data_IF_242356416503
#
_entry.id   IF_242356416503
#
_cell.length_a   1.000
_cell.length_b   1.000
_cell.length_c   1.000
_cell.angle_alpha   90.00
_cell.angle_beta   90.00
_cell.angle_gamma   90.00
#
_symmetry.space_group_name_H-M   'P 1'
#
loop_
_entity.id
_entity.type
_entity.pdbx_description
1 polymer ?
#
# COMPACT_ATOMS: atom_id res chain seq x y z
N UNK A 1 18.21 -45.21 11.22
CA UNK A 1 17.51 -44.05 9.94
C UNK A 1 16.78 -43.09 11.50
N UNK A 2 17.59 -41.94 11.61
CA UNK A 2 16.07 -41.03 12.73
C UNK A 2 16.39 -40.09 11.57
N UNK A 3 14.76 -39.68 11.65
CA UNK A 3 14.41 -38.52 10.58
C UNK A 3 14.22 -37.34 11.27
N UNK A 4 15.42 -36.84 10.78
CA UNK A 4 15.35 -35.14 11.38
C UNK A 4 14.29 -34.53 10.18
N UNK A 5 12.68 -34.58 11.10
CA UNK A 5 11.72 -33.86 10.32
C UNK A 5 12.25 -32.14 10.83
N UNK A 6 12.38 -31.57 10.33
CA UNK A 6 12.56 -30.06 9.78
C UNK A 6 11.40 -29.40 10.32
N UNK A 7 11.01 -29.08 11.47
CA UNK A 7 9.91 -28.49 12.42
C UNK A 7 10.09 -27.17 11.46
N UNK A 8 9.55 -26.46 10.85
CA UNK A 8 9.29 -25.67 10.53
C UNK A 8 8.08 -25.14 10.88
N UNK A 9 8.96 -23.44 11.89
CA UNK A 9 8.43 -22.92 12.72
C UNK A 9 6.95 -22.37 12.13
N UNK A 10 6.17 -22.44 12.27
CA UNK A 10 5.03 -21.52 11.59
C UNK A 10 5.05 -20.03 12.79
N UNK A 11 5.73 -19.09 12.02
CA UNK A 11 6.25 -17.94 11.69
C UNK A 11 4.54 -17.17 12.62
N UNK A 12 4.21 -16.92 13.51
CA UNK A 12 2.98 -16.57 14.17
C UNK A 12 2.19 -15.07 13.87
N UNK A 13 1.67 -14.96 12.99
CA UNK A 13 0.87 -13.73 12.66
C UNK A 13 0.35 -12.85 13.01
N UNK A 14 0.42 -11.75 13.19
CA UNK A 14 -0.88 -10.60 14.52
C UNK A 14 -0.79 -9.46 13.31
N UNK A 15 -1.88 -9.38 13.39
CA UNK A 15 -2.78 -7.82 13.16
C UNK A 15 -2.07 -6.79 13.63
N UNK A 16 -1.99 -6.18 12.95
CA UNK A 16 -1.92 -4.35 13.34
C UNK A 16 -2.94 -3.24 13.12
N UNK A 17 -4.01 -4.03 13.21
CA UNK A 17 -5.41 -2.83 12.71
C UNK A 17 -5.76 -2.41 14.31
N UNK A 18 -5.46 -1.07 13.59
CA UNK A 18 -6.38 -0.60 15.13
C UNK A 18 -7.21 0.49 14.99
N UNK A 19 -7.97 0.34 13.69
CA UNK A 19 -8.98 1.13 13.14
C UNK A 19 -9.01 1.36 11.52
N UNK A 20 -10.37 2.04 11.65
CA UNK A 20 -10.12 2.92 10.38
C UNK A 20 -11.38 3.88 10.55
N UNK A 21 -11.17 4.89 9.72
CA UNK A 21 -11.63 5.84 8.90
C UNK A 21 -12.11 6.14 7.30
N UNK A 22 -13.46 6.63 7.37
CA UNK A 22 -13.94 6.96 5.54
C UNK A 22 -14.03 8.18 5.94
N UNK A 23 -13.19 9.04 4.61
CA UNK A 23 -13.44 9.92 3.85
C UNK A 23 -14.68 9.93 3.17
N UNK A 24 -14.93 11.48 3.04
CA UNK A 24 -16.32 12.22 2.01
C UNK A 24 -15.83 11.51 0.83
N UNK A 25 -14.91 11.92 0.32
CA UNK A 25 -14.04 11.03 -0.64
C UNK A 25 -13.83 9.41 -0.95
N UNK A 26 -13.53 9.04 -2.06
CA UNK A 26 -12.87 7.56 -2.31
C UNK A 26 -11.71 7.10 -1.82
N UNK A 27 -11.70 7.72 -0.38
CA UNK A 27 -10.24 7.27 0.78
C UNK A 27 -10.96 6.45 1.86
N UNK A 28 -10.50 5.54 2.11
CA UNK A 28 -10.24 4.69 3.34
C UNK A 28 -9.07 4.78 4.09
N UNK A 29 -9.42 5.35 5.41
CA UNK A 29 -7.54 5.64 5.96
C UNK A 29 -7.63 4.15 7.01
N UNK A 30 -6.61 3.59 7.31
CA UNK A 30 -6.58 2.33 8.06
C UNK A 30 -5.20 2.79 9.17
N UNK A 31 -5.23 2.40 9.89
CA UNK A 31 -4.91 2.71 11.45
C UNK A 31 -4.14 1.83 11.87
N UNK A 32 -2.74 1.65 12.00
CA UNK A 32 -2.04 0.29 12.30
C UNK A 32 -1.51 1.13 13.67
N UNK A 33 -0.90 -0.35 14.90
CA UNK A 33 -0.60 -0.09 15.78
C UNK A 33 -1.04 0.43 17.19
N UNK A 34 -2.11 1.85 16.29
CA UNK A 34 -3.01 2.78 17.23
C UNK A 34 -3.74 3.76 16.42
N UNK A 35 -4.93 3.87 16.87
CA UNK A 35 -6.23 4.74 16.35
C UNK A 35 -5.16 6.33 16.23
N UNK A 36 -4.10 6.76 17.47
CA UNK A 36 -4.25 8.45 17.36
C UNK A 36 -2.44 7.89 17.43
N UNK A 37 -1.78 8.77 16.91
CA UNK A 37 -0.28 8.92 17.50
C UNK A 37 0.11 9.67 18.52
N UNK A 38 0.36 9.19 19.61
CA UNK A 38 1.24 9.50 20.98
C UNK A 38 2.47 10.51 20.58
N UNK A 39 2.97 10.65 19.90
CA UNK A 39 4.09 10.75 18.80
C UNK A 39 4.43 12.12 18.35
N UNK A 40 4.75 13.60 18.34
CA UNK A 40 5.14 14.19 17.97
C UNK A 40 6.53 13.96 16.68
N UNK A 41 5.82 13.92 15.50
CA UNK A 41 7.05 13.73 14.43
C UNK A 41 6.61 13.81 13.05
N UNK A 42 7.22 14.26 12.22
CA UNK A 42 6.96 14.54 10.99
C UNK A 42 6.31 13.24 10.25
N UNK A 43 5.41 13.51 8.90
CA UNK A 43 4.88 12.40 8.60
C UNK A 43 6.12 12.05 6.91
N UNK A 44 6.15 10.98 6.53
CA UNK A 44 6.38 10.48 5.29
C UNK A 44 5.84 9.95 4.40
N UNK A 45 5.51 10.26 3.56
CA UNK A 45 4.35 9.53 3.25
C UNK A 45 5.11 8.68 1.42
N UNK A 46 4.31 7.33 1.29
CA UNK A 46 4.77 6.76 0.42
C UNK A 46 3.83 6.35 -0.80
N UNK A 47 3.48 6.66 -1.94
CA UNK A 47 2.19 6.64 -2.62
C UNK A 47 2.97 5.09 -3.88
N UNK A 48 2.13 4.46 -3.50
CA UNK A 48 2.66 3.04 -4.43
C UNK A 48 1.27 2.72 -5.07
N UNK A 49 2.28 2.68 -6.60
CA UNK A 49 2.26 2.69 -7.92
C UNK A 49 2.22 1.24 -8.43
N UNK A 50 1.46 0.52 -8.95
CA UNK A 50 1.54 -0.62 -9.77
C UNK A 50 0.26 -1.51 -10.16
N UNK A 51 0.52 -2.31 -11.24
CA UNK A 51 -0.54 -2.99 -11.88
C UNK A 51 -1.01 -4.57 -10.94
N UNK A 52 -2.31 -4.64 -11.21
CA UNK A 52 -2.92 -5.87 -10.63
C UNK A 52 -2.12 -7.10 -10.82
N UNK A 53 -2.20 -7.65 -9.60
CA UNK A 53 -1.02 -8.67 -9.16
C UNK A 53 0.38 -8.51 -9.32
N UNK A 54 0.89 -7.08 -9.18
CA UNK A 54 1.97 -6.79 -8.98
C UNK A 54 2.39 -6.97 -6.95
N UNK A 55 1.14 -7.65 -6.34
CA UNK A 55 1.34 -7.64 -4.87
C UNK A 55 1.68 -6.59 -3.99
N UNK A 56 1.46 -5.19 -4.57
CA UNK A 56 1.16 -4.42 -3.23
C UNK A 56 0.80 -4.44 -1.57
N UNK A 57 0.00 -5.52 -1.49
CA UNK A 57 -0.38 -5.72 -0.35
C UNK A 57 0.54 -6.48 0.33
N UNK A 58 1.45 -7.63 -0.39
CA UNK A 58 3.01 -8.11 0.33
C UNK A 58 4.12 -7.19 0.82
N UNK A 59 4.00 -6.21 -0.01
CA UNK A 59 4.97 -5.06 0.14
C UNK A 59 4.59 -3.68 0.86
N UNK A 60 2.97 -3.91 1.23
CA UNK A 60 2.99 -3.11 2.88
C UNK A 60 3.00 -3.81 3.76
N UNK A 61 2.90 -5.20 4.05
CA UNK A 61 3.26 -6.10 5.03
C UNK A 61 4.17 -5.75 5.32
N UNK A 62 5.62 -6.25 4.40
CA UNK A 62 6.58 -6.28 5.00
C UNK A 62 7.43 -4.72 5.22
N UNK A 63 6.88 -3.67 4.40
CA UNK A 63 6.61 -2.38 5.39
C UNK A 63 6.57 -2.41 6.61
N UNK A 64 5.49 -3.17 7.18
CA UNK A 64 4.75 -3.36 8.33
C UNK A 64 5.79 -3.46 9.11
N UNK A 65 6.16 -4.94 8.73
CA UNK A 65 7.18 -5.36 9.67
C UNK A 65 8.69 -4.90 9.59
N UNK A 66 9.09 -4.05 8.65
CA UNK A 66 9.78 -3.04 9.01
C UNK A 66 9.83 -1.73 10.18
N UNK A 67 8.58 -1.45 9.95
CA UNK A 67 8.31 0.19 10.71
C UNK A 67 8.31 -0.05 12.28
N UNK A 68 7.34 -1.24 12.27
CA UNK A 68 7.88 -2.05 13.95
C UNK A 68 8.58 -2.77 14.45
N UNK A 69 9.80 -3.16 13.67
CA UNK A 69 11.03 -3.67 13.99
C UNK A 69 11.22 -5.23 13.99
N UNK A 70 10.33 -5.80 13.23
CA UNK A 70 10.16 -7.34 13.90
C UNK A 70 11.34 -8.01 13.64
N UNK A 71 11.74 -9.20 14.37
CA UNK A 71 12.83 -10.01 14.23
C UNK A 71 12.57 -11.14 12.93
N UNK A 72 14.09 -11.03 12.24
CA UNK A 72 13.86 -12.48 11.45
C UNK A 72 12.68 -13.73 12.07
N UNK A 73 13.50 -14.16 13.02
CA UNK A 73 12.61 -15.50 13.63
C UNK A 73 11.50 -14.86 14.51
N UNK A 74 10.96 -14.25 14.27
CA UNK A 74 9.94 -13.36 15.30
C UNK A 74 8.87 -13.51 14.35
N UNK A 75 7.73 -12.90 15.19
CA UNK A 75 6.33 -12.68 15.22
C UNK A 75 6.04 -11.86 13.94
N UNK A 76 4.94 -12.12 12.51
CA UNK A 76 4.95 -11.81 11.77
C UNK A 76 3.80 -10.54 11.63
N UNK A 77 3.98 -9.87 11.56
CA UNK A 77 2.89 -8.49 11.53
C UNK A 77 2.42 -8.46 10.13
N UNK A 78 0.54 -8.61 9.92
CA UNK A 78 -0.36 -7.91 9.06
C UNK A 78 -1.00 -6.89 8.65
N UNK A 79 -0.97 -6.44 7.78
CA UNK A 79 -2.20 -5.22 7.62
C UNK A 79 -3.03 -5.17 6.42
N UNK A 80 -2.50 -5.16 5.04
CA UNK A 80 -2.69 -5.16 4.05
C UNK A 80 -4.13 -6.01 3.80
N UNK A 81 -4.98 -5.32 3.67
CA UNK A 81 -6.31 -6.14 3.05
C UNK A 81 -7.13 -6.18 4.24
N UNK A 82 -6.60 -6.28 5.61
CA UNK A 82 -7.45 -6.38 6.59
C UNK A 82 -8.49 -5.26 6.66
N UNK A 83 -9.82 -5.76 6.67
CA UNK A 83 -11.50 -5.46 6.18
C UNK A 83 -11.95 -5.29 8.46
N UNK A 84 -12.36 -4.42 9.13
CA UNK A 84 -12.96 -4.35 10.01
C UNK A 84 -14.28 -5.16 9.94
N UNK A 85 -14.79 -4.72 9.33
CA UNK A 85 -16.28 -5.38 9.40
C UNK A 85 -16.87 -5.68 7.88
N UNK A 86 -16.91 -7.06 7.19
CA UNK A 86 -17.59 -6.80 5.79
C UNK A 86 -18.59 -6.59 5.22
N UNK A 87 -19.51 -6.37 6.60
CA UNK A 87 -20.41 -5.86 6.56
C UNK A 87 -20.48 -4.60 6.57
N UNK A 88 -19.88 -3.60 7.23
CA UNK A 88 -19.85 -1.72 7.15
C UNK A 88 -19.01 -1.13 6.46
N UNK A 89 -17.83 -2.09 6.04
CA UNK A 89 -16.46 -1.31 5.96
C UNK A 89 -17.06 -1.07 4.43
N UNK A 90 -17.09 0.10 3.52
CA UNK A 90 -17.16 0.68 2.40
C UNK A 90 -16.00 0.05 1.41
N UNK A 91 -16.75 -0.24 0.16
CA UNK A 91 -15.42 -0.43 -1.02
C UNK A 91 -15.12 0.96 -1.26
N UNK A 92 -13.66 1.42 -0.59
CA UNK A 92 -13.35 3.06 -1.62
C UNK A 92 -11.70 2.16 -2.42
N UNK A 93 -11.73 2.69 -3.08
CA UNK A 93 -10.72 2.76 -4.35
C UNK A 93 -9.36 3.09 -3.71
N UNK A 94 -9.37 4.28 -2.95
CA UNK A 94 -8.02 4.52 -2.17
C UNK A 94 -7.58 3.90 -0.58
N UNK A 95 -6.64 3.68 -0.54
CA UNK A 95 -6.19 3.28 0.78
C UNK A 95 -5.28 3.70 1.53
N UNK A 96 -5.54 4.51 2.52
CA UNK A 96 -4.25 4.92 3.40
C UNK A 96 -4.76 4.82 4.56
N UNK A 97 -3.05 3.79 5.14
CA UNK A 97 -2.12 3.34 6.04
C UNK A 97 -1.37 4.06 6.84
N UNK A 98 -1.80 4.32 8.06
CA UNK A 98 -1.32 5.41 9.19
C UNK A 98 -0.67 4.28 10.37
N UNK A 99 0.72 4.10 10.04
CA UNK A 99 1.55 3.54 10.74
C UNK A 99 2.21 4.16 12.00
N UNK A 100 1.05 4.27 13.37
CA UNK A 100 1.09 5.07 14.50
C UNK A 100 2.13 3.60 15.84
N UNK A 101 2.54 4.37 16.41
CA UNK A 101 3.67 3.60 17.52
C UNK A 101 4.32 2.60 16.40
N UNK A 102 5.42 3.25 15.71
CA UNK A 102 5.84 2.60 15.21
C UNK A 102 7.69 2.97 15.70
N UNK A 103 8.78 2.12 15.50
CA UNK A 103 10.13 2.38 15.75
C UNK A 103 10.66 3.63 14.96
N UNK A 104 9.82 4.00 14.19
CA UNK A 104 10.40 4.73 12.98
C UNK A 104 10.69 6.02 13.92
N UNK A 105 11.83 6.90 13.27
CA UNK A 105 12.16 8.71 13.60
C UNK A 105 10.48 9.26 13.13
N UNK A 106 10.24 8.69 11.89
CA UNK A 106 9.05 9.46 11.52
C UNK A 106 7.60 8.77 11.05
N UNK A 107 6.73 9.13 10.79
CA UNK A 107 5.47 8.57 10.93
C UNK A 107 5.19 7.99 9.50
N UNK A 108 5.40 6.64 8.73
CA UNK A 108 4.92 5.97 7.75
C UNK A 108 3.91 6.10 7.56
N UNK A 109 3.35 6.79 6.10
CA UNK A 109 1.81 6.69 5.76
C UNK A 109 2.15 6.37 4.72
N UNK A 110 1.74 5.10 3.73
CA UNK A 110 1.80 3.77 3.04
C UNK A 110 -0.05 4.57 1.74
N UNK A 111 0.07 5.34 0.76
CA UNK A 111 -1.03 5.17 0.00
C UNK A 111 -1.17 4.53 -1.11
N UNK A 112 -2.19 3.22 -1.26
CA UNK A 112 -2.48 2.27 -1.65
C UNK A 112 -3.22 2.74 -2.21
N UNK A 113 -3.02 2.78 -3.94
CA UNK A 113 -3.34 3.25 -5.31
C UNK A 113 -4.50 2.05 -6.16
N UNK A 114 -5.71 2.37 -6.01
CA UNK A 114 -6.30 0.94 -6.74
C UNK A 114 -5.24 0.34 -8.33
N UNK A 115 -5.50 -0.50 -8.72
CA UNK A 115 -4.79 -1.57 -8.94
C UNK A 115 -5.39 -1.17 -10.68
N UNK A 116 -3.95 -0.63 -11.33
CA UNK A 116 -3.75 -0.76 -12.78
C UNK A 116 -4.52 -1.99 -13.38
N UNK A 117 -5.77 -2.33 -14.12
CA UNK A 117 -6.03 -3.28 -14.76
C UNK A 117 -5.49 -3.86 -16.06
N UNK A 118 -4.59 -4.77 -16.23
CA UNK A 118 -3.65 -5.20 -17.07
C UNK A 118 -4.67 -5.51 -18.33
N UNK A 119 -5.67 -6.56 -18.31
CA UNK A 119 -6.47 -6.80 -19.21
C UNK A 119 -7.91 -6.51 -19.74
N UNK A 120 -8.28 -5.49 -18.43
CA UNK A 120 -9.69 -5.10 -19.00
C UNK A 120 -9.89 -3.94 -19.26
N UNK A 121 -8.76 -3.64 -20.75
CA UNK A 121 -9.60 -2.97 -21.50
C UNK A 121 -9.71 -0.92 -21.28
N UNK A 122 -9.65 -0.36 -21.97
CA UNK A 122 -8.74 1.40 -22.46
C UNK A 122 -10.07 2.16 -20.92
N UNK A 123 -11.07 1.63 -21.06
CA UNK A 123 -12.35 2.18 -19.74
C UNK A 123 -11.57 1.75 -18.51
N UNK A 124 -11.18 0.81 -18.58
CA UNK A 124 -11.04 0.74 -16.85
C UNK A 124 -9.48 1.31 -16.45
N UNK A 125 -8.83 1.35 -16.97
CA UNK A 125 -7.26 1.94 -17.11
C UNK A 125 -7.72 3.36 -16.48
N UNK A 126 -8.22 4.32 -17.47
CA UNK A 126 -8.87 5.40 -17.50
C UNK A 126 -9.69 5.69 -15.77
N UNK A 127 -10.60 5.04 -15.48
CA UNK A 127 -11.15 5.18 -14.29
C UNK A 127 -10.23 4.98 -13.33
N UNK A 128 -8.86 4.04 -13.02
CA UNK A 128 -8.00 4.16 -12.26
C UNK A 128 -7.15 5.31 -12.04
N UNK A 129 -6.83 5.77 -13.81
CA UNK A 129 -6.31 7.21 -13.40
C UNK A 129 -6.75 8.05 -12.87
N UNK A 130 -8.22 8.25 -13.17
CA UNK A 130 -8.90 9.49 -13.01
C UNK A 130 -9.46 9.40 -11.39
N UNK A 131 -9.40 8.39 -10.71
CA UNK A 131 -9.49 8.08 -9.58
C UNK A 131 -8.36 8.52 -8.74
N UNK A 132 -6.84 8.38 -9.21
CA UNK A 132 -5.73 8.62 -8.19
C UNK A 132 -5.43 10.34 -8.91
N UNK A 133 -6.09 10.78 -9.69
CA UNK A 133 -5.88 12.24 -10.59
C UNK A 133 -6.03 13.03 -9.13
N UNK A 134 -7.93 12.50 -9.18
CA UNK A 134 -8.83 13.13 -8.50
C UNK A 134 -8.49 12.99 -6.86
N UNK A 135 -7.83 11.90 -6.13
CA UNK A 135 -7.10 11.64 -5.16
C UNK A 135 -6.37 13.01 -5.00
N UNK A 136 -5.34 13.19 -5.82
CA UNK A 136 -4.08 14.02 -5.98
C UNK A 136 -4.98 15.47 -5.89
N UNK A 137 -5.36 15.90 -6.22
CA UNK A 137 -5.89 17.59 -6.72
C UNK A 137 -6.62 17.69 -5.32
N UNK A 138 -7.70 16.20 -4.79
CA UNK A 138 -8.52 16.71 -3.31
C UNK A 138 -7.69 16.68 -2.44
N UNK A 139 -5.74 16.29 -2.70
CA UNK A 139 -5.20 16.28 -1.23
C UNK A 139 -3.55 17.05 -1.52
N UNK A 140 -3.69 18.18 -2.25
CA UNK A 140 -2.72 19.10 -2.21
C UNK A 140 -2.33 18.91 -1.18
N UNK A 141 -2.41 19.14 -0.26
CA UNK A 141 -1.63 19.43 1.28
C UNK A 141 -1.05 18.29 1.64
N UNK A 142 -1.25 17.05 1.24
CA UNK A 142 0.20 16.03 1.23
C UNK A 142 1.25 16.16 0.49
N UNK A 143 2.28 15.99 1.35
CA UNK A 143 3.61 15.96 0.71
C UNK A 143 3.54 14.54 0.33
N UNK A 144 4.08 14.25 -0.59
CA UNK A 144 4.24 12.86 -1.44
C UNK A 144 5.70 13.00 -1.12
N UNK A 145 6.38 11.82 0.15
CA UNK A 145 8.04 11.89 -0.17
C UNK A 145 8.61 10.82 -0.96
N UNK A 146 7.66 9.58 -1.69
CA UNK A 146 8.33 8.78 -2.39
C UNK A 146 7.48 8.66 -2.94
N UNK A 147 7.40 8.41 -4.76
CA UNK A 147 6.84 7.66 -5.60
C UNK A 147 7.48 6.09 -5.41
N UNK A 148 6.52 5.04 -5.54
CA UNK A 148 7.16 3.35 -4.94
C UNK A 148 6.80 2.46 -6.15
N UNK A 149 6.77 2.54 -7.22
CA UNK A 149 6.56 1.82 -8.41
C UNK A 149 6.76 0.11 -7.77
N UNK A 150 5.65 -0.65 -7.78
CA UNK A 150 5.59 -2.13 -7.53
C UNK A 150 5.57 -2.82 -9.26
N UNK A 151 6.27 -3.71 -9.34
CA UNK A 151 6.31 -4.62 -10.49
C UNK A 151 6.20 -5.70 -10.04
N UNK A 152 5.49 -6.60 -10.98
CA UNK A 152 5.39 -7.89 -11.04
C UNK A 152 6.49 -8.80 -11.46
N UNK A 153 7.74 -9.21 -11.23
CA UNK A 153 8.85 -10.07 -12.24
C UNK A 153 8.43 -11.69 -12.41
N UNK A 154 8.06 -12.23 -13.62
CA UNK A 154 8.22 -13.32 -14.13
C UNK A 154 8.89 -13.87 -15.35
N UNK A 155 9.03 -14.55 -15.73
CA UNK A 155 9.71 -15.03 -17.20
C UNK A 155 8.93 -14.57 -18.35
N UNK A 156 7.29 -13.99 -18.64
CA UNK A 156 7.07 -13.78 -19.32
C UNK A 156 6.46 -12.17 -19.46
N UNK A 157 6.68 -11.58 -18.08
CA UNK A 157 6.98 -10.27 -18.06
C UNK A 157 7.65 -9.08 -18.72
N UNK A 158 8.93 -9.65 -19.17
CA UNK A 158 10.18 -9.28 -19.34
C UNK A 158 9.75 -8.83 -20.78
N UNK A 159 8.74 -9.41 -21.90
CA UNK A 159 8.29 -8.77 -22.97
C UNK A 159 7.04 -7.61 -22.92
N UNK A 160 6.55 -7.45 -21.92
CA UNK A 160 5.59 -6.10 -21.32
C UNK A 160 6.03 -5.11 -20.70
N UNK A 161 7.27 -4.85 -20.28
CA UNK A 161 7.92 -4.20 -19.42
C UNK A 161 7.84 -2.76 -20.46
N UNK A 162 7.25 -2.51 -21.73
CA UNK A 162 7.57 -1.35 -22.41
C UNK A 162 5.66 -0.81 -22.03
N UNK A 163 4.59 -1.93 -22.13
CA UNK A 163 3.27 -1.29 -22.00
C UNK A 163 3.64 -0.85 -20.59
N UNK A 164 3.80 -1.57 -19.68
CA UNK A 164 3.93 -1.26 -18.00
C UNK A 164 4.62 0.19 -17.84
N UNK A 165 5.74 0.08 -18.37
CA UNK A 165 6.45 0.98 -18.29
C UNK A 165 5.66 2.76 -18.76
N UNK A 166 5.33 2.43 -19.93
CA UNK A 166 4.27 3.37 -20.30
C UNK A 166 3.37 3.91 -19.65
N UNK A 167 2.42 3.11 -18.78
CA UNK A 167 1.83 3.23 -18.05
C UNK A 167 1.84 3.79 -16.80
N UNK A 168 3.07 2.92 -16.17
CA UNK A 168 3.90 3.84 -14.68
C UNK A 168 3.64 5.83 -15.25
N UNK A 169 4.52 5.49 -16.10
CA UNK A 169 5.08 7.09 -16.77
C UNK A 169 4.17 7.74 -16.93
N UNK A 170 3.04 7.25 -17.49
CA UNK A 170 1.76 8.09 -17.83
C UNK A 170 0.87 8.68 -16.57
N UNK A 171 1.23 7.87 -15.31
CA UNK A 171 0.82 8.48 -13.93
C UNK A 171 1.70 9.29 -13.21
N UNK A 172 3.03 8.60 -13.42
CA UNK A 172 4.22 9.79 -12.80
C UNK A 172 3.69 11.21 -13.18
N UNK A 173 3.82 11.33 -15.09
CA UNK A 173 3.21 12.47 -15.60
C UNK A 173 1.91 12.96 -14.97
N UNK A 174 0.71 12.47 -14.50
CA UNK A 174 -0.03 12.91 -13.64
C UNK A 174 0.25 13.66 -12.45
N UNK A 175 1.53 12.94 -11.33
CA UNK A 175 1.59 13.22 -10.19
C UNK A 175 2.57 14.38 -10.81
N UNK A 176 3.33 14.81 -11.51
CA UNK A 176 3.90 15.75 -11.60
C UNK A 176 2.74 17.14 -12.38
N UNK A 177 1.75 16.95 -13.01
CA UNK A 177 1.28 17.89 -13.23
C UNK A 177 -0.07 18.49 -11.96
N UNK A 178 -0.19 18.05 -11.15
CA UNK A 178 -1.04 18.55 -10.02
C UNK A 178 0.02 18.77 -9.31
N UNK A 179 1.49 18.42 -8.96
CA UNK A 179 2.28 19.62 -8.11
C UNK A 179 3.08 20.70 -9.26
N UNK A 180 2.75 21.52 -10.32
CA UNK A 180 3.37 22.75 -10.87
C UNK A 180 2.29 23.87 -10.13
#
# INVERSE_FOLDING_TARGET
MVGMGAEISEHQTVSKFAGEEFDVSNVRTVFAGASKDSMKRSDRVLLLVGPTGSNKSNLIDCMCNYFYGAKFDGVRYKIADEIFDRGSTPIKSITKYVFNATAMPFRPIIIDTPEIASDSGIPMKKATTHTLHDFLIESEHIKISALCLVLKFNEESINKDEEILREVSFQISLIELVHQ
#
